data_IF_934806519762
#
_entry.id   IF_934806519762
#
_cell.length_a   1.000
_cell.length_b   1.000
_cell.length_c   1.000
_cell.angle_alpha   90.00
_cell.angle_beta   90.00
_cell.angle_gamma   90.00
#
_symmetry.space_group_name_H-M   'P 1'
#
loop_
_entity.id
_entity.type
_entity.pdbx_description
1 polymer ?
#
# COMPACT_ATOMS: atom_id res chain seq x y z
N UNK A 1 49.59 -7.44 30.71
CA UNK A 1 48.98 -8.68 30.23
C UNK A 1 47.11 -8.25 30.52
N UNK A 2 46.79 -8.19 31.44
CA UNK A 2 45.25 -8.41 32.11
C UNK A 2 44.55 -7.36 31.09
N UNK A 3 44.82 -6.09 31.26
CA UNK A 3 44.26 -5.02 30.40
C UNK A 3 43.83 -5.10 28.54
N UNK A 4 45.10 -6.00 28.21
CA UNK A 4 45.37 -6.14 26.83
C UNK A 4 43.61 -7.35 26.60
N UNK A 5 43.71 -8.38 27.78
CA UNK A 5 42.60 -9.24 27.47
C UNK A 5 41.50 -8.40 27.55
N UNK A 6 41.25 -7.45 29.00
CA UNK A 6 39.95 -6.45 28.91
C UNK A 6 39.75 -5.91 27.87
N UNK A 7 40.44 -5.05 26.81
CA UNK A 7 40.38 -4.60 25.82
C UNK A 7 40.13 -5.28 24.67
N UNK A 8 40.28 -6.41 24.58
CA UNK A 8 40.15 -7.44 23.07
C UNK A 8 38.29 -8.07 23.74
N UNK A 9 38.23 -8.49 25.31
CA UNK A 9 36.46 -8.88 25.02
C UNK A 9 35.67 -7.49 25.00
N UNK A 10 36.30 -6.36 25.22
CA UNK A 10 35.29 -5.42 24.89
C UNK A 10 35.34 -4.80 24.06
N UNK A 11 35.68 -5.13 22.76
CA UNK A 11 35.92 -4.65 21.88
C UNK A 11 35.07 -6.03 20.50
N UNK A 12 35.02 -7.27 20.70
CA UNK A 12 34.41 -8.29 20.46
C UNK A 12 32.86 -7.86 21.11
N UNK A 13 32.84 -7.74 22.39
CA UNK A 13 31.17 -7.27 22.45
C UNK A 13 30.75 -6.47 21.94
N UNK A 14 31.71 -5.17 21.81
CA UNK A 14 30.90 -4.13 20.60
C UNK A 14 30.59 -4.14 19.74
N UNK A 15 31.74 -5.39 18.75
CA UNK A 15 31.64 -5.20 17.46
C UNK A 15 30.61 -6.59 16.91
N UNK A 16 29.92 -7.04 17.78
CA UNK A 16 28.88 -7.72 17.78
C UNK A 16 27.72 -7.18 17.88
N UNK A 17 27.61 -6.20 18.91
CA UNK A 17 26.26 -5.61 19.13
C UNK A 17 26.58 -4.57 17.81
N UNK A 18 27.32 -4.25 16.97
CA UNK A 18 27.07 -3.01 16.08
C UNK A 18 27.15 -4.31 14.63
N UNK A 19 27.47 -5.43 14.47
CA UNK A 19 27.21 -6.08 13.45
C UNK A 19 25.31 -6.83 13.48
N UNK A 20 24.98 -7.00 15.13
CA UNK A 20 23.67 -7.55 14.93
C UNK A 20 22.75 -6.18 14.55
N UNK A 21 23.21 -4.92 14.64
CA UNK A 21 22.36 -3.64 14.88
C UNK A 21 22.01 -3.41 12.98
N UNK A 22 23.06 -3.84 12.24
CA UNK A 22 24.05 -3.83 10.77
C UNK A 22 22.93 -4.53 10.07
N UNK A 23 22.79 -5.93 10.69
CA UNK A 23 22.33 -7.28 10.10
C UNK A 23 20.67 -7.22 10.12
N UNK A 24 20.47 -6.97 11.13
CA UNK A 24 18.65 -6.09 11.57
C UNK A 24 17.95 -5.25 10.51
N UNK A 25 18.74 -4.32 10.32
CA UNK A 25 18.49 -3.16 9.37
C UNK A 25 18.84 -3.80 7.93
N UNK A 26 19.63 -4.61 7.64
CA UNK A 26 19.90 -5.20 6.08
C UNK A 26 18.60 -6.04 5.47
N UNK A 27 17.86 -6.71 6.40
CA UNK A 27 16.87 -7.37 6.39
C UNK A 27 15.61 -6.93 6.73
N UNK A 28 15.16 -5.79 6.55
CA UNK A 28 14.10 -5.53 6.21
C UNK A 28 13.35 -4.87 7.00
N UNK A 29 13.58 -4.55 8.37
CA UNK A 29 12.71 -4.80 9.39
C UNK A 29 12.79 -2.67 9.95
N UNK A 30 11.64 -2.36 9.24
CA UNK A 30 11.61 -0.76 9.14
C UNK A 30 11.90 -0.25 10.17
N UNK A 31 11.61 -1.05 11.38
CA UNK A 31 10.85 -0.37 12.67
C UNK A 31 11.42 -1.04 13.94
N UNK A 32 12.42 -0.84 14.49
CA UNK A 32 13.33 -1.78 15.40
C UNK A 32 12.39 -1.23 16.76
N UNK A 33 11.66 -1.89 17.90
CA UNK A 33 10.38 -2.11 18.17
C UNK A 33 9.15 -2.55 18.79
N UNK A 34 8.90 -3.04 16.89
CA UNK A 34 7.58 -3.03 17.09
C UNK A 34 7.18 -5.04 17.20
N UNK A 35 6.54 -5.37 18.11
CA UNK A 35 6.65 -6.81 18.64
C UNK A 35 5.72 -7.70 17.40
N UNK A 36 4.99 -7.22 16.65
CA UNK A 36 5.04 -7.34 15.15
C UNK A 36 6.06 -8.07 13.97
N UNK A 37 7.20 -7.57 14.50
CA UNK A 37 8.12 -7.86 13.68
C UNK A 37 8.00 -7.91 12.08
N UNK A 38 7.59 -6.31 11.69
CA UNK A 38 7.29 -6.04 10.24
C UNK A 38 6.67 -6.59 9.46
N UNK A 39 5.56 -7.16 9.75
CA UNK A 39 3.90 -7.99 9.41
C UNK A 39 2.77 -6.88 9.15
N UNK A 40 3.28 -5.71 9.06
CA UNK A 40 2.60 -4.24 8.86
C UNK A 40 2.03 -4.81 7.43
N UNK A 41 1.02 -5.00 6.61
CA UNK A 41 0.16 -5.54 6.00
C UNK A 41 0.69 -3.59 4.54
N UNK A 42 0.64 -2.56 5.07
CA UNK A 42 0.70 -1.55 4.69
C UNK A 42 1.66 -0.50 3.92
N UNK A 43 2.91 -1.54 3.18
CA UNK A 43 4.02 -0.83 2.85
C UNK A 43 3.81 -1.89 1.40
N UNK A 44 3.15 -2.55 0.96
CA UNK A 44 2.89 -3.32 -0.54
C UNK A 44 2.37 -1.86 -1.63
N UNK A 45 3.59 -1.79 -2.04
CA UNK A 45 3.61 -0.83 -3.30
C UNK A 45 2.45 -1.00 -4.07
N UNK A 46 1.22 -0.47 -4.28
CA UNK A 46 -0.02 -0.33 -4.82
C UNK A 46 0.49 -0.95 -6.61
N UNK A 47 0.43 -2.08 -6.81
CA UNK A 47 1.46 -2.10 -8.52
C UNK A 47 0.01 -1.35 -9.13
N UNK A 48 -0.47 -0.27 -9.64
CA UNK A 48 -0.54 0.59 -10.56
C UNK A 48 -1.23 -0.71 -11.84
N UNK A 49 -1.98 -1.10 -11.93
CA UNK A 49 -3.05 -2.07 -13.08
C UNK A 49 -3.07 -1.09 -14.33
N UNK A 50 -1.82 -1.29 -15.21
CA UNK A 50 -1.83 -0.94 -16.82
C UNK A 50 -2.91 -1.96 -17.12
N UNK A 51 -3.61 -1.36 -18.19
CA UNK A 51 -4.70 -2.19 -18.43
C UNK A 51 -3.93 -2.65 -20.31
N UNK A 52 -3.84 -3.54 -20.29
CA UNK A 52 -2.95 -3.77 -21.67
C UNK A 52 -3.74 -4.10 -23.20
N UNK A 53 -5.25 -3.22 -22.81
CA UNK A 53 -6.06 -3.75 -24.03
C UNK A 53 -6.71 -2.00 -24.16
N UNK A 54 -7.39 -1.87 -25.04
CA UNK A 54 -8.11 -1.05 -25.93
C UNK A 54 -9.05 -0.48 -24.58
N UNK A 55 -9.17 1.01 -23.77
CA UNK A 55 -10.12 1.86 -22.95
C UNK A 55 -11.38 1.60 -23.99
N UNK A 56 -12.48 0.76 -23.50
CA UNK A 56 -13.59 0.89 -24.16
C UNK A 56 -14.55 1.79 -23.83
N UNK A 57 -14.25 2.28 -22.13
CA UNK A 57 -14.90 3.57 -21.87
C UNK A 57 -14.25 3.99 -20.73
N UNK A 58 -14.94 5.17 -20.49
CA UNK A 58 -14.24 5.87 -19.06
C UNK A 58 -15.27 6.19 -18.08
N UNK A 59 -14.97 6.64 -16.84
CA UNK A 59 -16.04 7.11 -15.82
C UNK A 59 -15.42 7.99 -14.49
N UNK A 60 -15.86 8.58 -14.40
CA UNK A 60 -15.57 9.11 -13.34
C UNK A 60 -16.74 9.01 -12.08
N UNK A 61 -16.13 8.42 -10.95
CA UNK A 61 -17.60 8.15 -9.72
C UNK A 61 -16.67 9.17 -8.53
N UNK A 62 -17.61 9.94 -8.29
CA UNK A 62 -17.17 10.51 -6.90
C UNK A 62 -17.65 9.43 -5.82
N UNK A 63 -16.33 9.05 -4.24
CA UNK A 63 -16.66 8.48 -3.54
C UNK A 63 -16.56 9.75 -2.46
N UNK A 64 -17.68 9.34 -1.36
CA UNK A 64 -17.90 10.12 -0.14
C UNK A 64 -16.60 9.13 0.85
N UNK A 65 -16.19 9.65 2.09
CA UNK A 65 -15.48 9.05 2.88
C UNK A 65 -14.19 8.68 2.82
N UNK A 66 -13.54 9.14 1.71
CA UNK A 66 -12.01 9.26 1.60
C UNK A 66 -11.42 10.29 2.19
N UNK A 67 -10.95 10.34 3.46
CA UNK A 67 -10.38 11.49 4.20
C UNK A 67 -8.84 11.41 4.02
N UNK A 68 -8.73 10.28 4.44
CA UNK A 68 -7.07 10.27 4.48
C UNK A 68 -6.10 9.59 2.77
N UNK A 69 -5.19 9.33 2.91
CA UNK A 69 -4.00 8.62 2.13
C UNK A 69 -4.22 7.33 1.92
N UNK A 70 -4.46 6.52 2.79
CA UNK A 70 -4.46 5.52 2.92
C UNK A 70 -5.92 4.63 2.75
N UNK A 71 -7.55 5.58 2.66
CA UNK A 71 -8.52 5.37 2.23
C UNK A 71 -8.12 5.58 0.92
N UNK A 72 -7.68 6.48 -0.07
CA UNK A 72 -8.00 6.62 -1.14
C UNK A 72 -6.74 5.38 -1.79
N UNK A 73 -5.77 4.59 -1.10
CA UNK A 73 -5.26 3.67 -1.36
C UNK A 73 -6.06 2.59 -1.49
N UNK A 74 -6.84 2.16 -0.21
CA UNK A 74 -7.72 1.33 -0.52
C UNK A 74 -8.75 1.01 -1.87
N UNK A 75 -9.42 2.01 -1.53
CA UNK A 75 -10.20 2.12 -2.77
C UNK A 75 -9.78 1.43 -4.01
N UNK A 76 -8.36 2.30 -4.12
CA UNK A 76 -7.98 2.25 -5.35
C UNK A 76 -7.20 0.61 -5.77
N UNK A 77 -6.97 -0.32 -5.02
CA UNK A 77 -6.51 -1.42 -4.82
C UNK A 77 -7.82 -2.46 -5.26
N UNK A 78 -9.12 -2.15 -4.59
CA UNK A 78 -10.37 -2.69 -4.87
C UNK A 78 -10.68 -2.52 -5.91
N UNK A 79 -10.77 -1.56 -6.36
CA UNK A 79 -11.09 -1.51 -7.99
C UNK A 79 -10.53 -2.01 -9.08
N UNK A 80 -9.06 -1.49 -9.02
CA UNK A 80 -8.04 -2.41 -9.58
C UNK A 80 -7.84 -3.94 -9.28
N UNK A 81 -8.69 -4.49 -8.49
CA UNK A 81 -8.99 -6.02 -8.80
C UNK A 81 -9.97 -6.53 -9.26
N UNK A 82 -10.81 -5.76 -9.93
CA UNK A 82 -11.98 -5.84 -10.87
C UNK A 82 -11.19 -6.41 -11.96
N UNK A 83 -11.76 -7.46 -12.94
CA UNK A 83 -11.12 -7.72 -14.38
C UNK A 83 -11.51 -6.63 -15.25
N UNK A 84 -10.62 -6.23 -15.90
CA UNK A 84 -10.91 -5.45 -16.92
C UNK A 84 -11.21 -3.53 -16.30
N UNK A 85 -11.28 -3.59 -14.82
CA UNK A 85 -11.05 -2.53 -14.62
C UNK A 85 -9.59 -1.52 -14.23
N UNK A 86 -8.79 -0.25 -14.36
CA UNK A 86 -8.41 0.48 -13.79
C UNK A 86 -9.05 1.74 -13.64
N UNK A 87 -8.68 2.28 -12.13
CA UNK A 87 -8.90 2.94 -11.47
C UNK A 87 -7.59 4.18 -11.07
N UNK A 88 -7.96 4.87 -10.69
CA UNK A 88 -7.42 5.94 -10.58
C UNK A 88 -8.48 7.27 -9.41
N UNK A 89 -7.48 7.16 -8.03
CA UNK A 89 -8.24 7.96 -7.09
C UNK A 89 -7.58 9.17 -6.98
N UNK A 90 -7.87 10.43 -6.72
CA UNK A 90 -7.32 11.74 -6.29
C UNK A 90 -8.02 12.46 -5.17
N UNK A 91 -7.58 12.20 -4.05
CA UNK A 91 -7.90 13.24 -2.92
C UNK A 91 -8.52 14.28 -3.13
N UNK A 92 -7.99 15.20 -4.01
CA UNK A 92 -7.62 16.49 -4.04
C UNK A 92 -8.97 16.85 -5.02
N UNK A 93 -9.36 15.73 -5.83
CA UNK A 93 -10.41 15.85 -6.52
C UNK A 93 -11.86 15.09 -5.76
N UNK A 94 -11.61 14.77 -5.02
CA UNK A 94 -12.85 13.53 -3.75
C UNK A 94 -13.38 12.61 -4.98
N UNK A 95 -13.00 12.08 -6.04
CA UNK A 95 -12.99 11.37 -7.38
C UNK A 95 -12.04 10.37 -7.76
N UNK A 96 -12.59 9.08 -8.33
CA UNK A 96 -11.88 8.28 -8.72
C UNK A 96 -12.45 7.72 -10.46
N UNK A 97 -10.87 8.41 -11.40
CA UNK A 97 -11.51 7.59 -12.50
C UNK A 97 -10.84 6.07 -12.81
N UNK A 98 -12.18 5.78 -13.18
CA UNK A 98 -12.65 4.43 -14.10
C UNK A 98 -12.09 4.42 -15.36
N UNK A 99 -11.16 3.38 -15.69
CA UNK A 99 -10.97 3.51 -17.20
C UNK A 99 -11.57 1.41 -17.20
N UNK A 100 -12.03 1.02 -18.08
CA UNK A 100 -12.69 0.06 -18.57
C UNK A 100 -11.92 -0.79 -19.87
N UNK A 101 -11.90 -2.17 -20.03
CA UNK A 101 -11.67 -2.66 -21.09
C UNK A 101 -12.62 -3.21 -21.54
N UNK A 102 -13.91 -3.12 -21.26
CA UNK A 102 -15.17 -4.23 -21.07
C UNK A 102 -16.19 -3.21 -20.70
N UNK A 103 -17.29 -3.87 -21.36
CA UNK A 103 -18.81 -3.17 -20.10
C UNK A 103 -18.65 -3.82 -19.02
N UNK A 104 -18.47 -2.97 -17.90
CA UNK A 104 -18.97 -3.30 -16.81
C UNK A 104 -19.79 -2.51 -16.30
N UNK A 105 -21.26 -3.44 -15.56
CA UNK A 105 -22.27 -2.91 -14.97
C UNK A 105 -21.49 -2.17 -13.87
N UNK A 106 -22.23 -0.29 -14.13
CA UNK A 106 -22.18 0.82 -13.02
C UNK A 106 -22.30 0.15 -11.26
N UNK A 107 -23.16 -0.87 -11.21
CA UNK A 107 -23.45 -1.50 -9.65
C UNK A 107 -22.55 -2.14 -9.30
N UNK A 108 -21.81 -2.80 -10.00
CA UNK A 108 -20.83 -3.97 -9.91
C UNK A 108 -19.18 -3.28 -8.98
N UNK A 109 -19.21 -1.52 -9.89
CA UNK A 109 -18.39 -0.74 -9.36
C UNK A 109 -18.69 -0.36 -7.88
N UNK A 110 -20.15 0.13 -7.83
CA UNK A 110 -20.55 0.80 -6.89
C UNK A 110 -20.05 -0.12 -5.66
N UNK A 111 -20.86 -1.53 -6.03
CA UNK A 111 -20.60 -2.54 -4.74
C UNK A 111 -19.70 -3.09 -4.49
N UNK A 112 -18.81 -2.67 -5.32
CA UNK A 112 -16.70 -2.94 -5.02
C UNK A 112 -16.26 -2.11 -3.85
N UNK A 113 -16.94 -0.85 -3.83
CA UNK A 113 -16.58 0.32 -3.44
C UNK A 113 -17.60 0.61 -1.65
N UNK A 114 -19.13 0.23 -1.68
CA UNK A 114 -20.06 -0.44 -0.68
C UNK A 114 -19.68 -0.94 0.37
N UNK A 115 -19.08 -2.18 -0.66
CA UNK A 115 -18.69 -3.26 0.36
C UNK A 115 -17.12 -3.30 1.00
N UNK A 116 -16.28 -1.82 0.84
CA UNK A 116 -15.18 -1.73 1.19
C UNK A 116 -15.72 -0.45 2.37
N UNK A 117 -16.93 -0.52 2.83
CA UNK A 117 -17.22 0.80 3.34
C UNK A 117 -17.46 1.87 2.94
N UNK A 118 -17.62 2.77 1.84
CA UNK A 118 -17.74 4.10 1.29
C UNK A 118 -18.59 4.22 0.44
N UNK A 119 -18.79 5.48 0.09
CA UNK A 119 -20.58 5.95 -0.36
C UNK A 119 -19.96 6.28 -1.97
N UNK A 120 -20.93 5.87 -2.76
CA UNK A 120 -20.69 6.54 -4.14
C UNK A 120 -21.25 7.50 -3.97
N UNK A 121 -21.38 8.73 -4.17
CA UNK A 121 -22.05 9.95 -4.40
C UNK A 121 -22.60 10.09 -5.82
N UNK A 122 -22.00 9.76 -6.47
CA UNK A 122 -22.59 10.01 -8.03
C UNK A 122 -21.05 9.38 -9.25
N UNK A 123 -21.81 8.73 -10.30
CA UNK A 123 -20.75 8.25 -11.54
C UNK A 123 -21.30 8.91 -12.85
N UNK A 124 -20.06 9.30 -13.27
CA UNK A 124 -20.39 10.33 -14.12
C UNK A 124 -19.91 9.56 -15.86
#
# INVERSE_FOLDING_TARGET
MADIIVIMILALLIGSAAAYMIRAKKNGVKCIGCPAGGSCPGSGKIPKKKLAGRVVSRRTMKISGMNCAHCVMDVTKILNQIDGVSAVVSLSKGSARISCDREIGDEILRNAVEKAGYHVASIT
#
